data_IF_983783579230
#
_entry.id   IF_983783579230
#
_cell.length_a   1.000
_cell.length_b   1.000
_cell.length_c   1.000
_cell.angle_alpha   90.00
_cell.angle_beta   90.00
_cell.angle_gamma   90.00
#
_symmetry.space_group_name_H-M   'P 1'
#
loop_
_entity.id
_entity.type
_entity.pdbx_description
1 polymer ?
#
# COMPACT_ATOMS: atom_id res chain seq x y z
N UNK A 1 3.28 7.66 -35.62
CA UNK A 1 2.70 6.99 -34.79
C UNK A 1 3.03 7.33 -33.15
N UNK A 2 2.32 7.33 -32.40
CA UNK A 2 2.20 8.17 -31.24
C UNK A 2 2.47 7.02 -30.34
N UNK A 3 3.25 6.23 -29.98
CA UNK A 3 3.68 5.31 -28.99
C UNK A 3 2.96 5.28 -27.29
N UNK A 4 2.20 5.23 -27.30
CA UNK A 4 1.39 5.02 -25.79
C UNK A 4 2.36 4.19 -25.07
N UNK A 5 2.96 4.88 -23.90
CA UNK A 5 3.47 4.40 -23.04
C UNK A 5 2.61 3.50 -21.61
N UNK A 6 2.74 2.21 -21.59
CA UNK A 6 2.29 1.49 -20.05
C UNK A 6 3.50 2.07 -19.39
N UNK A 7 3.03 2.81 -18.26
CA UNK A 7 3.97 3.24 -16.82
C UNK A 7 3.60 2.47 -16.01
N UNK A 8 3.81 0.99 -15.21
CA UNK A 8 3.61 0.76 -13.57
C UNK A 8 3.37 1.80 -12.89
N UNK A 9 2.66 2.26 -12.01
CA UNK A 9 3.05 2.59 -10.54
C UNK A 9 2.62 2.14 -9.09
N UNK A 10 2.68 2.30 -8.46
CA UNK A 10 2.14 1.55 -7.20
C UNK A 10 1.82 2.33 -6.05
N UNK A 11 0.12 1.96 -6.01
CA UNK A 11 -0.51 2.96 -5.00
C UNK A 11 -0.17 2.11 -3.61
N UNK A 12 0.05 3.07 -2.41
CA UNK A 12 -0.47 2.55 -1.78
C UNK A 12 -1.56 2.87 -0.63
N UNK A 13 -2.55 1.76 -0.49
CA UNK A 13 -4.02 1.94 0.62
C UNK A 13 -3.57 1.63 1.88
N UNK A 14 -4.05 2.52 2.25
CA UNK A 14 -4.05 1.73 4.34
C UNK A 14 -5.80 1.43 4.35
N UNK A 15 -6.23 0.58 5.14
CA UNK A 15 -7.40 0.29 6.03
C UNK A 15 -6.90 0.36 7.20
N UNK A 16 -8.08 1.24 7.89
CA UNK A 16 -8.01 1.77 9.58
C UNK A 16 -9.45 0.23 9.79
N UNK A 17 -8.83 0.31 11.16
CA UNK A 17 -9.50 -0.65 11.97
C UNK A 17 -11.27 -0.16 12.08
N UNK A 18 -11.56 0.93 11.53
CA UNK A 18 -13.01 1.72 11.63
C UNK A 18 -13.42 1.45 10.27
N UNK A 19 -12.82 0.41 9.25
CA UNK A 19 -13.31 0.51 7.67
C UNK A 19 -12.94 1.48 6.74
N UNK A 20 -12.31 2.50 7.19
CA UNK A 20 -11.95 3.35 6.09
C UNK A 20 -10.98 3.03 5.68
N UNK A 21 -10.45 2.88 4.07
CA UNK A 21 -9.50 3.38 3.20
C UNK A 21 -8.88 4.31 2.84
N UNK A 22 -7.73 4.75 2.71
CA UNK A 22 -7.06 5.69 1.88
C UNK A 22 -6.24 5.81 1.36
N UNK A 23 -5.64 6.15 0.10
CA UNK A 23 -4.53 6.19 -0.64
C UNK A 23 -3.87 7.09 0.09
N UNK A 24 -2.63 7.00 0.23
CA UNK A 24 -1.52 7.50 1.12
C UNK A 24 -0.36 7.93 0.07
N UNK A 25 -0.41 7.25 -1.35
CA UNK A 25 0.60 7.70 -2.00
C UNK A 25 0.82 6.82 -3.11
N UNK A 26 1.60 7.38 -4.60
CA UNK A 26 1.66 7.02 -5.92
C UNK A 26 3.09 6.67 -5.36
N UNK A 27 3.48 5.01 -6.55
CA UNK A 27 4.92 5.49 -6.09
C UNK A 27 5.91 4.92 -7.48
N UNK A 28 6.72 5.18 -8.13
CA UNK A 28 7.15 4.59 -9.25
C UNK A 28 7.52 3.03 -9.04
N UNK A 29 8.13 2.45 -8.24
CA UNK A 29 8.40 1.26 -8.05
C UNK A 29 8.27 0.37 -6.54
N UNK A 30 7.86 -0.35 -6.21
CA UNK A 30 7.17 -1.71 -5.20
C UNK A 30 8.52 -0.81 -3.96
N UNK A 31 9.82 -0.62 -4.23
CA UNK A 31 10.84 -0.29 -3.18
C UNK A 31 10.37 0.65 -2.46
N UNK A 32 9.72 2.08 -3.37
CA UNK A 32 9.60 3.05 -2.82
C UNK A 32 8.57 2.97 -2.00
N UNK A 33 7.29 2.02 -2.56
CA UNK A 33 5.71 1.69 -2.07
C UNK A 33 6.18 1.51 -0.55
N UNK A 34 7.01 0.64 -0.67
CA UNK A 34 7.28 -0.28 0.99
C UNK A 34 8.50 0.27 1.68
N UNK A 35 9.02 1.39 1.57
CA UNK A 35 9.56 2.55 2.35
C UNK A 35 8.82 3.23 2.92
N UNK A 36 7.65 3.69 2.09
CA UNK A 36 6.83 4.52 2.77
C UNK A 36 5.74 3.70 3.74
N UNK A 37 5.47 2.84 3.14
CA UNK A 37 4.99 2.12 4.65
C UNK A 37 5.50 1.65 5.54
N UNK A 38 7.31 1.32 5.43
CA UNK A 38 7.64 1.50 6.32
C UNK A 38 7.98 2.49 7.85
N UNK A 39 7.93 3.85 6.98
CA UNK A 39 8.15 4.86 7.56
C UNK A 39 6.68 5.40 8.18
N UNK A 40 5.43 5.08 7.93
CA UNK A 40 4.26 5.13 8.52
C UNK A 40 4.07 4.30 9.72
N UNK A 41 5.04 3.06 9.63
CA UNK A 41 4.63 2.11 10.91
C UNK A 41 5.78 2.67 11.89
N UNK A 42 6.60 3.09 11.91
CA UNK A 42 7.57 3.38 12.68
C UNK A 42 7.19 4.48 13.64
N UNK A 43 6.33 5.13 13.34
CA UNK A 43 5.21 5.85 14.11
C UNK A 43 4.49 5.80 14.94
N UNK A 44 3.84 4.03 14.72
CA UNK A 44 2.33 3.95 15.82
C UNK A 44 2.43 2.91 16.29
N UNK A 45 3.52 2.21 16.48
CA UNK A 45 3.65 1.29 18.00
C UNK A 45 2.93 -0.05 16.99
N UNK A 46 3.30 -0.55 16.21
CA UNK A 46 2.91 -2.28 15.69
C UNK A 46 3.53 -3.92 16.01
N UNK A 47 2.94 -4.53 16.21
CA UNK A 47 3.63 -5.77 16.69
C UNK A 47 4.07 -7.03 15.87
N UNK A 48 3.22 -6.70 14.42
CA UNK A 48 3.23 -7.64 14.01
C UNK A 48 3.09 -7.37 12.05
N UNK A 49 4.05 -7.62 11.38
CA UNK A 49 4.02 -6.99 10.00
C UNK A 49 3.61 -8.58 9.17
N UNK A 50 2.79 -8.69 8.46
CA UNK A 50 2.53 -9.71 7.86
C UNK A 50 1.92 -9.47 6.31
N UNK A 51 3.34 -9.45 5.62
CA UNK A 51 2.77 -10.18 4.37
C UNK A 51 2.53 -11.26 3.95
N UNK A 52 1.15 -10.87 3.28
CA UNK A 52 0.50 -11.84 2.65
C UNK A 52 0.15 -11.30 0.98
N UNK A 53 -0.64 -12.48 0.06
CA UNK A 53 -1.41 -12.38 -1.18
C UNK A 53 -3.08 -12.48 -0.91
N UNK A 54 -3.54 -11.94 -1.49
CA UNK A 54 -5.05 -11.95 -1.12
C UNK A 54 -5.40 -13.10 -2.46
N UNK A 55 -6.92 -13.40 -2.21
CA UNK A 55 -6.90 -14.32 -3.29
C UNK A 55 -6.93 -14.11 -4.33
N UNK A 56 -7.06 -12.80 -5.09
CA UNK A 56 -7.09 -12.32 -6.42
C UNK A 56 -5.25 -11.95 -6.41
N UNK A 57 -4.45 -12.22 -5.89
CA UNK A 57 -3.11 -12.14 -5.88
C UNK A 57 -2.04 -11.07 -5.44
N UNK A 58 -2.85 -10.07 -4.92
CA UNK A 58 -2.56 -8.54 -4.82
C UNK A 58 -1.49 -8.71 -3.81
N UNK A 59 -0.67 -8.22 -3.44
CA UNK A 59 0.14 -7.93 -2.34
C UNK A 59 -0.36 -7.14 -1.00
N UNK A 60 -0.75 -7.43 -0.23
CA UNK A 60 -1.05 -7.21 1.35
C UNK A 60 -0.48 -7.36 2.37
N UNK A 61 -0.17 -6.15 3.22
CA UNK A 61 0.70 -6.22 4.47
C UNK A 61 -0.96 -5.67 5.65
N UNK A 62 -0.89 -7.30 6.49
CA UNK A 62 -1.49 -6.98 8.21
C UNK A 62 -0.53 -6.45 8.87
N UNK A 63 -1.16 -5.23 9.12
CA UNK A 63 -0.63 -4.27 10.82
C UNK A 63 -1.47 -4.71 12.10
N UNK A 64 -1.03 -5.58 12.95
CA UNK A 64 -1.58 -5.31 14.31
C UNK A 64 -1.14 -4.29 14.73
N UNK A 65 -1.67 -3.36 15.30
CA UNK A 65 -1.42 -1.75 16.91
C UNK A 65 -1.34 -2.71 18.10
N UNK A 66 -0.25 -2.29 18.52
CA UNK A 66 0.08 -2.57 19.81
C UNK A 66 -0.86 -2.12 21.03
N UNK A 67 -1.18 -0.95 20.64
CA UNK A 67 -2.27 -0.04 20.94
C UNK A 67 -3.31 0.52 20.86
N UNK A 68 -4.30 -0.01 21.70
CA UNK A 68 -5.87 0.21 21.15
C UNK A 68 -6.74 -0.08 20.04
N UNK A 69 -7.98 -0.21 19.96
CA UNK A 69 -8.72 -0.28 19.11
C UNK A 69 -8.67 0.75 17.58
N UNK A 70 -7.82 1.63 17.87
CA UNK A 70 -7.68 2.68 16.72
C UNK A 70 -6.28 2.61 15.99
N UNK A 71 -6.23 1.94 15.11
CA UNK A 71 -4.50 1.29 14.21
C UNK A 71 -5.10 1.54 12.96
N UNK A 72 -3.87 1.46 11.83
CA UNK A 72 -4.11 0.70 10.51
C UNK A 72 -4.16 -0.71 10.81
N UNK A 73 -5.33 -1.31 10.72
CA UNK A 73 -5.59 -3.34 10.29
C UNK A 73 -4.79 -3.84 9.47
N UNK A 74 -4.65 -3.09 7.86
CA UNK A 74 -4.02 -3.99 6.57
C UNK A 74 -3.64 -2.14 5.48
N UNK A 75 -2.46 -2.74 4.72
CA UNK A 75 -1.93 -1.67 3.91
C UNK A 75 -1.99 -2.54 2.58
N UNK A 76 -2.20 -2.03 1.68
CA UNK A 76 -2.63 -2.34 0.40
C UNK A 76 -0.97 -2.18 -0.79
N UNK A 77 -0.01 -2.63 -1.22
CA UNK A 77 0.63 -2.15 -2.74
C UNK A 77 0.00 -2.32 -3.51
N UNK A 78 -0.59 -1.74 -4.32
CA UNK A 78 -1.60 -2.31 -5.53
C UNK A 78 -0.69 -1.62 -6.76
N UNK A 79 -0.34 -2.36 -7.42
CA UNK A 79 0.32 -2.16 -8.71
C UNK A 79 -0.77 -1.74 -9.59
N UNK A 80 -0.69 -0.49 -10.30
CA UNK A 80 -1.86 0.54 -11.23
C UNK A 80 -0.48 0.64 -12.41
N UNK A 81 -1.39 -0.08 -13.58
CA UNK A 81 -0.86 0.15 -15.27
C UNK A 81 -1.39 1.33 -15.44
N UNK A 82 -0.98 2.51 -15.46
CA UNK A 82 -1.11 3.89 -16.19
C UNK A 82 -0.61 3.95 -17.33
N UNK A 83 -1.89 4.78 -18.39
CA UNK A 83 -1.08 4.52 -19.79
C UNK A 83 -0.53 6.31 -19.89
N UNK A 84 0.26 6.24 -20.46
CA UNK A 84 0.84 7.79 -20.95
C UNK A 84 0.62 8.04 -21.96
N UNK A 85 -0.46 8.88 -22.28
CA UNK A 85 -0.70 9.46 -23.56
C UNK A 85 0.34 10.58 -23.80
N UNK A 86 1.14 10.36 -25.03
CA UNK A 86 2.05 11.49 -25.64
C UNK A 86 1.06 12.55 -26.77
#
# INVERSE_FOLDING_TARGET
MSSDQLVVRYEVQVTYCCGTAESIGTYKTTLQAIQAVAGLMAGGGYSGLRLQRTADGKPCMECRPTTGPHGIEKIWIVGVIVQKRH
#
